data_IF_021541500520
#
_entry.id   IF_021541500520
#
_cell.length_a   1.000
_cell.length_b   1.000
_cell.length_c   1.000
_cell.angle_alpha   90.00
_cell.angle_beta   90.00
_cell.angle_gamma   90.00
#
_symmetry.space_group_name_H-M   'P 1'
#
loop_
_entity.id
_entity.type
_entity.pdbx_description
1 polymer ?
#
# COMPACT_ATOMS: atom_id res chain seq x y z
N UNK A 1 -30.83 -1.79 33.44
CA UNK A 1 -29.42 -1.72 32.77
C UNK A 1 -30.17 -0.98 31.05
N UNK A 2 -30.46 -0.14 31.00
CA UNK A 2 -31.12 0.88 29.80
C UNK A 2 -29.90 0.71 28.63
N UNK A 3 -30.84 0.35 27.55
CA UNK A 3 -30.73 -0.03 26.37
C UNK A 3 -30.27 1.64 25.79
N UNK A 4 -29.64 2.84 25.44
CA UNK A 4 -29.65 3.52 24.88
C UNK A 4 -29.63 3.26 22.96
N UNK A 5 -30.77 3.78 22.39
CA UNK A 5 -31.16 3.76 20.92
C UNK A 5 -30.26 4.41 20.83
N UNK A 6 -29.67 4.03 19.44
CA UNK A 6 -28.52 5.71 18.72
C UNK A 6 -30.00 5.89 17.89
N UNK A 7 -30.36 6.97 17.03
CA UNK A 7 -30.96 7.13 16.42
C UNK A 7 -29.85 7.75 14.73
N UNK A 8 -29.65 6.76 13.87
CA UNK A 8 -29.58 6.66 12.41
C UNK A 8 -30.29 7.49 11.54
N UNK A 9 -29.78 8.42 11.62
CA UNK A 9 -30.46 9.79 10.71
C UNK A 9 -29.90 9.68 8.88
N UNK A 10 -31.20 8.93 8.22
CA UNK A 10 -30.67 8.82 7.09
C UNK A 10 -30.31 10.16 6.73
N UNK A 11 -29.34 10.37 5.59
CA UNK A 11 -29.04 11.15 4.92
C UNK A 11 -29.75 10.65 3.75
N UNK A 12 -30.84 11.71 3.11
CA UNK A 12 -31.54 11.69 1.82
C UNK A 12 -30.30 12.46 0.74
N UNK A 13 -29.65 11.92 -0.18
CA UNK A 13 -29.49 12.26 -1.41
C UNK A 13 -30.21 13.25 -2.83
N UNK A 14 -30.70 14.12 -1.99
CA UNK A 14 -31.51 14.68 -3.73
C UNK A 14 -30.53 14.60 -4.48
N UNK A 15 -31.11 14.10 -5.96
CA UNK A 15 -30.62 13.99 -6.87
C UNK A 15 -30.40 15.22 -7.74
N UNK A 16 -29.06 16.05 -8.03
CA UNK A 16 -28.97 16.83 -9.01
C UNK A 16 -28.18 16.80 -10.29
N UNK A 17 -28.69 16.33 -11.43
CA UNK A 17 -27.84 15.92 -12.46
C UNK A 17 -28.21 17.21 -13.41
N UNK A 18 -26.85 17.49 -13.91
CA UNK A 18 -26.04 18.77 -14.66
C UNK A 18 -26.42 18.42 -16.01
N UNK A 19 -27.36 19.29 -16.73
CA UNK A 19 -28.41 19.45 -17.88
C UNK A 19 -26.65 19.85 -18.88
N UNK A 20 -27.26 19.31 -19.91
CA UNK A 20 -26.48 19.67 -21.05
C UNK A 20 -26.01 20.71 -21.86
N UNK A 21 -24.67 20.80 -21.84
CA UNK A 21 -23.81 22.33 -22.55
C UNK A 21 -23.32 21.61 -24.02
N UNK A 22 -24.64 21.37 -24.75
CA UNK A 22 -23.73 21.57 -26.44
C UNK A 22 -24.04 23.25 -26.68
N UNK A 23 -22.66 23.73 -26.71
CA UNK A 23 -22.31 25.02 -27.62
C UNK A 23 -21.04 24.98 -27.64
N UNK A 24 -20.84 25.46 -29.06
CA UNK A 24 -19.04 25.61 -29.17
C UNK A 24 -18.26 24.51 -29.40
N UNK A 25 -18.28 23.76 -30.70
CA UNK A 25 -17.68 23.49 -31.69
C UNK A 25 -17.82 23.91 -33.26
N UNK A 26 -16.48 24.70 -33.26
CA UNK A 26 -16.16 24.58 -35.10
C UNK A 26 -16.91 25.36 -35.35
N UNK A 27 -16.53 26.55 -35.41
CA UNK A 27 -16.55 27.64 -36.54
C UNK A 27 -15.05 28.78 -37.08
N UNK A 28 -14.49 28.20 -38.26
CA UNK A 28 -13.42 28.66 -38.77
C UNK A 28 -12.41 27.96 -39.73
N UNK A 29 -12.25 27.38 -40.49
CA UNK A 29 -11.30 26.57 -41.57
C UNK A 29 -10.62 27.25 -41.85
N UNK A 30 -9.39 27.73 -42.72
CA UNK A 30 -8.51 28.24 -43.77
C UNK A 30 -7.86 29.16 -43.29
N UNK A 31 -6.59 29.31 -43.67
CA UNK A 31 -6.01 28.93 -44.75
C UNK A 31 -4.48 30.04 -44.75
N UNK A 32 -3.45 29.24 -44.61
CA UNK A 32 -2.73 28.59 -45.72
C UNK A 32 -0.69 29.22 -45.41
N UNK A 33 0.20 28.46 -46.18
CA UNK A 33 1.28 29.13 -46.99
C UNK A 33 2.49 29.26 -45.94
N UNK A 34 3.11 28.93 -45.88
CA UNK A 34 4.80 28.73 -46.14
C UNK A 34 5.45 28.13 -45.30
N UNK A 35 6.47 26.81 -46.14
CA UNK A 35 7.54 26.73 -47.15
C UNK A 35 8.58 27.23 -46.42
N UNK A 36 9.31 26.34 -46.08
CA UNK A 36 10.85 26.48 -46.57
C UNK A 36 11.81 27.29 -45.79
N UNK A 37 12.95 26.93 -45.22
CA UNK A 37 14.24 27.27 -45.36
C UNK A 37 15.22 27.45 -44.47
N UNK A 38 16.42 26.57 -45.01
CA UNK A 38 17.79 27.23 -43.82
C UNK A 38 17.62 26.12 -42.74
N UNK A 39 18.80 25.49 -42.12
CA UNK A 39 20.30 25.47 -42.76
C UNK A 39 21.20 25.46 -41.36
N UNK A 40 21.54 24.23 -41.22
CA UNK A 40 23.08 24.38 -40.67
C UNK A 40 23.42 24.70 -39.02
N UNK A 41 23.49 23.88 -38.19
CA UNK A 41 24.39 24.05 -37.55
C UNK A 41 24.96 22.21 -37.02
N UNK A 42 25.98 21.92 -37.35
CA UNK A 42 26.52 20.68 -36.27
C UNK A 42 27.43 21.28 -35.19
N UNK A 43 26.74 21.39 -34.50
CA UNK A 43 27.66 21.18 -32.90
C UNK A 43 27.75 19.32 -32.82
N UNK A 44 29.05 18.76 -32.81
CA UNK A 44 29.54 17.48 -31.91
C UNK A 44 29.36 17.87 -30.35
N UNK A 45 28.40 18.22 -29.72
CA UNK A 45 28.75 18.42 -28.13
C UNK A 45 28.78 16.71 -27.64
N UNK A 46 29.89 16.43 -27.17
CA UNK A 46 30.87 15.49 -26.54
C UNK A 46 29.42 15.08 -25.39
N UNK A 47 29.46 13.79 -25.63
CA UNK A 47 28.46 12.61 -25.01
C UNK A 47 28.52 12.44 -23.72
N UNK A 48 28.55 13.41 -22.67
CA UNK A 48 28.35 12.94 -21.14
C UNK A 48 26.35 12.12 -21.53
N UNK A 49 26.10 10.60 -21.81
CA UNK A 49 25.15 10.05 -21.28
C UNK A 49 25.09 10.95 -19.86
N UNK A 50 23.70 10.95 -19.82
CA UNK A 50 23.15 11.34 -18.67
C UNK A 50 22.81 9.93 -18.60
N UNK A 51 23.69 9.45 -16.57
CA UNK A 51 23.43 8.32 -16.71
C UNK A 51 21.72 9.00 -15.76
N UNK A 52 21.26 8.69 -16.31
CA UNK A 52 19.47 8.23 -15.94
C UNK A 52 19.54 7.15 -15.15
N UNK A 53 19.54 7.62 -13.54
CA UNK A 53 19.91 6.45 -12.47
C UNK A 53 18.38 5.43 -12.82
N UNK A 54 18.41 5.26 -14.17
CA UNK A 54 16.93 3.67 -14.14
C UNK A 54 17.34 2.96 -12.73
N UNK A 55 17.07 2.81 -11.61
CA UNK A 55 16.79 1.69 -10.98
C UNK A 55 17.31 0.45 -11.72
N UNK A 56 18.54 -0.47 -11.22
CA UNK A 56 18.77 -1.47 -12.09
C UNK A 56 17.47 -1.85 -11.84
N UNK A 57 17.03 -3.30 -13.06
CA UNK A 57 15.95 -3.75 -12.93
C UNK A 57 16.07 -4.99 -12.37
N UNK A 58 17.13 -5.65 -11.69
CA UNK A 58 16.93 -6.62 -10.98
C UNK A 58 17.01 -6.45 -9.38
N UNK A 59 16.64 -4.42 -9.56
CA UNK A 59 16.62 -4.30 -7.85
C UNK A 59 14.57 -4.08 -7.83
N UNK A 60 14.21 -3.74 -9.14
CA UNK A 60 12.65 -3.63 -9.11
C UNK A 60 12.62 -5.15 -8.93
N UNK A 61 12.83 -5.74 -9.91
CA UNK A 61 12.33 -7.04 -9.71
C UNK A 61 12.50 -8.09 -8.24
N UNK A 62 13.81 -8.14 -7.44
CA UNK A 62 13.82 -8.30 -6.65
C UNK A 62 12.81 -7.85 -5.19
N UNK A 63 12.37 -6.60 -5.58
CA UNK A 63 11.50 -5.51 -4.51
C UNK A 63 10.27 -6.29 -4.69
N UNK A 64 10.18 -6.49 -6.36
CA UNK A 64 8.53 -6.92 -6.37
C UNK A 64 8.33 -8.18 -5.67
N UNK A 65 9.26 -9.39 -5.63
CA UNK A 65 9.25 -10.51 -5.44
C UNK A 65 9.10 -10.47 -3.76
N UNK A 66 9.85 -9.68 -3.04
CA UNK A 66 9.52 -9.17 -1.92
C UNK A 66 8.48 -9.05 -1.06
N UNK A 67 7.91 -8.03 -2.05
CA UNK A 67 6.08 -7.58 -2.05
C UNK A 67 5.50 -8.84 -2.22
N UNK A 68 5.62 -9.69 -2.89
CA UNK A 68 4.51 -10.80 -3.29
C UNK A 68 5.05 -11.49 -1.64
N UNK A 69 6.09 -11.86 -1.58
CA UNK A 69 6.03 -12.64 -0.19
C UNK A 69 5.65 -12.11 0.90
N UNK A 70 5.87 -10.73 1.02
CA UNK A 70 4.97 -10.18 2.54
C UNK A 70 3.71 -10.09 2.36
N UNK A 71 2.69 -10.12 0.94
CA UNK A 71 1.53 -9.77 1.16
C UNK A 71 1.38 -11.24 0.93
N UNK A 72 1.53 -12.10 0.36
CA UNK A 72 1.52 -13.44 1.60
C UNK A 72 1.53 -14.11 2.64
N UNK A 73 2.37 -13.54 2.96
CA UNK A 73 3.18 -13.98 4.33
C UNK A 73 2.06 -13.10 5.68
N UNK A 74 1.68 -12.15 5.33
CA UNK A 74 0.90 -11.20 5.86
C UNK A 74 -0.85 -11.97 6.27
N UNK A 75 -1.34 -12.11 4.99
CA UNK A 75 -2.23 -12.46 4.82
C UNK A 75 -2.41 -14.31 5.51
N UNK A 76 -1.21 -15.05 5.49
CA UNK A 76 -1.30 -16.18 6.29
C UNK A 76 -1.34 -16.36 7.85
N UNK A 77 -0.75 -14.98 8.19
CA UNK A 77 -0.80 -14.43 9.67
C UNK A 77 -2.23 -13.90 9.77
N UNK A 78 -2.97 -13.50 9.11
CA UNK A 78 -4.15 -13.34 9.30
C UNK A 78 -4.91 -14.30 9.27
N UNK A 79 -4.70 -15.03 8.38
CA UNK A 79 -5.40 -16.83 8.59
C UNK A 79 -5.13 -17.41 9.91
N UNK A 80 -3.53 -17.54 10.52
CA UNK A 80 -3.71 -17.78 11.65
C UNK A 80 -4.49 -17.61 12.52
N UNK A 81 -4.67 -16.27 13.19
CA UNK A 81 -5.58 -15.53 13.57
C UNK A 81 -7.14 -16.25 14.16
N UNK A 82 -7.88 -16.40 12.39
CA UNK A 82 -8.96 -17.57 12.24
C UNK A 82 -9.11 -18.59 12.99
N UNK A 83 -7.51 -19.27 12.46
CA UNK A 83 -7.83 -20.68 13.36
C UNK A 83 -7.13 -20.96 14.43
N UNK A 84 -6.39 -20.08 15.04
CA UNK A 84 -5.62 -20.75 16.04
C UNK A 84 -5.63 -19.59 17.48
N UNK A 85 -6.04 -20.07 18.32
CA UNK A 85 -5.48 -19.04 19.44
C UNK A 85 -4.24 -18.69 19.95
N UNK A 86 -3.14 -19.75 19.36
CA UNK A 86 -1.44 -19.33 19.51
C UNK A 86 -0.99 -17.99 18.89
N UNK A 87 -2.15 -18.02 17.69
CA UNK A 87 -1.53 -16.88 17.33
C UNK A 87 -1.23 -15.72 18.09
N UNK A 88 -2.55 -15.67 18.72
CA UNK A 88 -2.66 -14.60 19.85
C UNK A 88 -1.48 -14.25 20.94
N UNK A 89 -1.28 -15.56 21.79
CA UNK A 89 0.30 -15.41 22.41
C UNK A 89 1.48 -15.57 21.28
N UNK A 90 1.70 -15.71 20.58
CA UNK A 90 2.82 -15.08 19.29
C UNK A 90 2.94 -14.01 18.96
N UNK A 91 1.99 -13.09 19.16
CA UNK A 91 2.29 -12.04 18.50
C UNK A 91 3.28 -11.38 19.43
N UNK A 92 3.33 -11.44 20.57
CA UNK A 92 4.58 -10.93 21.39
C UNK A 92 3.96 -9.77 22.76
N UNK A 93 2.54 -9.77 22.96
CA UNK A 93 1.92 -9.42 24.22
C UNK A 93 1.87 -10.14 25.51
N UNK A 94 2.76 -9.75 26.63
CA UNK A 94 3.07 -10.41 27.54
C UNK A 94 1.31 -10.54 28.06
N UNK A 95 1.04 -11.76 29.03
CA UNK A 95 -0.24 -12.03 29.63
C UNK A 95 -1.32 -12.35 28.89
N UNK A 96 -1.02 -12.42 27.48
CA UNK A 96 -2.06 -12.13 26.68
C UNK A 96 -3.19 -13.05 26.63
N UNK A 97 -4.57 -12.61 27.32
CA UNK A 97 -5.82 -13.71 27.86
C UNK A 97 -6.27 -14.37 26.19
N UNK A 98 -5.46 -15.73 25.93
CA UNK A 98 -6.22 -16.25 24.34
C UNK A 98 -7.28 -17.31 24.56
N UNK A 99 -7.49 -17.54 26.01
CA UNK A 99 -8.35 -18.31 26.59
C UNK A 99 -9.64 -17.25 26.48
N UNK A 100 -9.78 -16.33 26.51
CA UNK A 100 -11.18 -15.68 26.58
C UNK A 100 -12.08 -14.96 25.27
N UNK A 101 -12.72 -15.50 24.97
CA UNK A 101 -14.03 -15.35 23.57
C UNK A 101 -13.62 -13.84 23.44
N UNK A 102 -14.02 -12.82 24.30
CA UNK A 102 -14.19 -11.31 23.87
C UNK A 102 -12.20 -11.04 22.84
N UNK A 103 -11.49 -11.37 23.50
CA UNK A 103 -9.88 -11.44 23.36
C UNK A 103 -9.58 -12.07 21.93
N UNK A 104 -10.51 -13.04 21.83
CA UNK A 104 -10.30 -14.22 20.53
C UNK A 104 -11.05 -13.13 19.20
N UNK A 105 -12.02 -12.31 19.77
CA UNK A 105 -12.85 -11.59 18.78
C UNK A 105 -11.66 -10.58 18.39
N UNK A 106 -11.18 -9.86 18.83
CA UNK A 106 -9.90 -8.87 18.90
C UNK A 106 -9.13 -9.13 18.40
N UNK A 107 -8.48 -10.91 17.95
CA UNK A 107 -7.53 -11.43 17.63
C UNK A 107 -8.29 -11.48 16.16
N UNK A 108 -9.39 -11.95 15.77
CA UNK A 108 -9.95 -12.03 14.71
C UNK A 108 -9.80 -10.33 13.62
N UNK A 109 -10.37 -9.38 14.41
CA UNK A 109 -10.33 -8.18 13.90
C UNK A 109 -8.96 -7.46 13.32
N UNK A 110 -8.24 -8.41 13.73
CA UNK A 110 -6.87 -8.34 13.86
C UNK A 110 -6.11 -9.36 12.40
N UNK A 111 -6.77 -10.33 12.14
CA UNK A 111 -6.65 -11.10 11.30
C UNK A 111 -7.09 -10.62 9.82
N UNK A 112 -8.16 -10.47 10.27
CA UNK A 112 -9.21 -9.96 8.80
C UNK A 112 -8.74 -8.75 8.11
N UNK A 113 -7.47 -7.82 9.07
CA UNK A 113 -6.69 -6.68 8.78
C UNK A 113 -5.69 -7.64 7.97
N UNK A 114 -5.29 -8.03 8.51
CA UNK A 114 -4.29 -8.69 7.95
C UNK A 114 -4.02 -9.58 6.21
N UNK A 115 -5.30 -9.82 6.52
CA UNK A 115 -5.43 -10.79 5.55
C UNK A 115 -6.46 -9.55 3.91
N UNK A 116 -6.75 -8.28 4.84
CA UNK A 116 -7.31 -7.55 3.50
C UNK A 116 -6.04 -6.48 3.31
N UNK A 117 -5.01 -6.08 3.90
CA UNK A 117 -3.83 -5.53 3.61
C UNK A 117 -2.92 -6.49 2.73
N UNK A 118 -2.68 -7.70 2.95
CA UNK A 118 -2.17 -8.86 2.12
C UNK A 118 -2.86 -9.12 0.67
N UNK A 119 -4.29 -8.98 0.51
CA UNK A 119 -5.26 -9.19 -0.37
C UNK A 119 -5.25 -7.74 -1.78
N UNK A 120 -5.07 -6.90 -0.65
CA UNK A 120 -4.86 -5.49 -1.50
C UNK A 120 -3.24 -5.29 -2.03
N UNK A 121 -2.55 -5.94 -1.63
CA UNK A 121 -1.17 -6.00 -1.91
C UNK A 121 -1.22 -6.56 -3.34
N UNK A 122 -1.95 -7.84 -3.37
CA UNK A 122 -1.80 -8.98 -4.52
C UNK A 122 -2.71 -8.40 -5.29
N UNK A 123 -3.59 -7.57 -5.51
CA UNK A 123 -4.15 -7.16 -6.43
C UNK A 123 -3.74 -6.21 -6.52
N UNK A 124 -2.89 -4.86 -6.30
CA UNK A 124 -2.24 -4.17 -6.27
C UNK A 124 -0.88 -4.88 -7.42
N UNK A 125 0.20 -5.59 -6.98
CA UNK A 125 0.67 -6.48 -7.85
C UNK A 125 0.57 -6.71 -9.02
N UNK A 126 -1.34 -7.32 -9.12
CA UNK A 126 -1.52 -8.05 -10.47
C UNK A 126 -1.48 -6.92 -11.65
N UNK A 127 -1.69 -6.33 -10.83
CA UNK A 127 -2.49 -4.79 -12.09
C UNK A 127 -2.20 -3.11 -11.91
N UNK A 128 -1.43 -3.28 -10.84
CA UNK A 128 -0.71 -1.20 -11.06
C UNK A 128 0.52 -1.36 -11.30
N UNK A 129 0.97 0.47 -11.20
CA UNK A 129 3.04 0.62 -11.49
C UNK A 129 2.97 0.62 -10.04
N UNK A 130 4.41 0.55 -10.24
CA UNK A 130 5.54 -0.16 -9.57
C UNK A 130 5.46 0.89 -8.53
N UNK A 131 5.09 2.47 -8.80
CA UNK A 131 4.89 3.63 -8.09
C UNK A 131 4.32 3.26 -7.19
N UNK A 132 2.53 2.80 -7.32
CA UNK A 132 1.69 2.39 -6.78
C UNK A 132 1.50 1.53 -5.88
N UNK A 133 2.28 0.81 -5.95
CA UNK A 133 2.92 -0.86 -5.55
C UNK A 133 3.98 -0.64 -3.92
N UNK A 134 4.71 0.31 -4.55
CA UNK A 134 5.65 0.91 -3.37
C UNK A 134 5.20 2.08 -2.16
N UNK A 135 3.55 2.64 -2.72
CA UNK A 135 2.91 3.56 -1.60
C UNK A 135 2.34 2.43 -1.12
N UNK A 136 1.28 1.65 -1.34
CA UNK A 136 0.69 0.50 -0.78
C UNK A 136 1.36 -0.32 0.25
N UNK A 137 2.63 -0.82 0.07
CA UNK A 137 3.92 -1.68 1.03
C UNK A 137 4.50 -0.58 1.57
N UNK A 138 4.45 0.72 1.53
CA UNK A 138 4.98 1.60 2.60
C UNK A 138 3.72 1.91 3.71
N UNK A 139 2.51 1.79 3.24
CA UNK A 139 1.38 1.98 3.99
C UNK A 139 1.17 0.51 4.69
N UNK A 140 1.11 -0.88 4.46
CA UNK A 140 1.49 -1.81 4.71
C UNK A 140 2.46 -1.73 5.71
N UNK A 141 3.66 -1.09 5.69
CA UNK A 141 4.76 -1.09 6.49
C UNK A 141 4.25 -0.76 8.23
N UNK A 142 3.47 0.74 8.08
CA UNK A 142 3.08 1.28 9.05
C UNK A 142 2.09 0.39 9.98
N UNK A 143 1.34 -0.79 9.27
CA UNK A 143 0.53 -1.50 10.01
C UNK A 143 1.81 -2.22 10.87
N UNK A 144 2.66 -2.81 10.29
CA UNK A 144 4.04 -3.67 11.16
C UNK A 144 4.53 -2.83 11.97
N UNK A 145 4.50 -1.81 11.87
CA UNK A 145 5.35 -0.63 12.68
C UNK A 145 4.37 -0.25 14.08
N UNK A 146 3.41 -0.60 13.76
CA UNK A 146 2.06 -0.25 14.53
C UNK A 146 2.06 -1.42 15.90
N UNK A 147 2.26 -2.39 15.13
CA UNK A 147 2.44 -3.97 15.96
C UNK A 147 3.52 -3.86 16.46
N UNK A 148 4.56 -3.63 16.21
CA UNK A 148 5.99 -3.21 17.03
C UNK A 148 5.98 -2.38 17.83
N UNK A 149 5.60 -0.85 17.96
CA UNK A 149 5.29 -0.54 18.80
C UNK A 149 4.38 -1.03 19.87
N UNK A 150 2.95 -1.43 19.92
CA UNK A 150 1.91 -2.25 20.28
C UNK A 150 2.47 -3.34 21.20
N UNK A 151 3.37 -4.21 21.03
CA UNK A 151 4.13 -5.46 21.64
C UNK A 151 5.15 -4.07 22.67
N UNK A 152 6.12 -3.56 21.72
CA UNK A 152 6.91 -2.43 22.77
C UNK A 152 6.38 -1.62 23.99
N UNK A 153 5.38 -1.05 23.64
CA UNK A 153 4.63 -0.26 24.59
C UNK A 153 3.80 -1.30 25.82
N UNK A 154 3.31 -2.67 25.67
CA UNK A 154 2.99 -3.67 26.17
C UNK A 154 3.92 -4.04 26.99
N UNK A 155 5.55 -4.16 26.60
CA UNK A 155 6.58 -4.74 28.07
C UNK A 155 6.74 -5.94 27.22
N UNK A 156 6.35 -6.07 26.03
CA UNK A 156 6.84 -7.69 25.02
C UNK A 156 8.62 -7.28 24.67
N UNK A 157 8.95 -8.32 24.58
CA UNK A 157 10.56 -9.01 24.01
C UNK A 157 11.00 -8.08 23.48
N UNK A 158 12.31 -7.79 23.08
CA UNK A 158 12.92 -7.42 21.55
C UNK A 158 12.99 -7.98 20.51
N UNK A 159 12.82 -9.36 20.82
CA UNK A 159 12.35 -10.36 20.19
C UNK A 159 11.56 -10.22 19.02
N UNK A 160 10.36 -9.84 19.51
CA UNK A 160 9.49 -9.82 18.84
C UNK A 160 8.97 -8.83 18.85
N UNK A 161 8.72 -7.55 19.25
CA UNK A 161 8.77 -5.57 18.33
C UNK A 161 9.98 -5.41 17.23
N UNK A 162 11.25 -6.38 17.94
CA UNK A 162 12.27 -5.93 17.16
C UNK A 162 12.60 -6.56 15.86
N UNK A 163 12.28 -8.07 15.93
CA UNK A 163 12.54 -9.09 15.17
C UNK A 163 11.21 -9.09 14.40
N UNK A 164 10.08 -9.67 14.71
CA UNK A 164 8.82 -10.50 13.76
C UNK A 164 8.33 -9.14 13.41
N UNK A 165 8.15 -7.94 14.12
CA UNK A 165 7.21 -6.82 13.32
C UNK A 165 7.78 -5.60 13.21
N UNK A 166 9.09 -5.38 13.58
CA UNK A 166 10.35 -4.57 13.19
C UNK A 166 11.29 -4.69 11.78
N UNK A 167 11.41 -6.06 11.81
CA UNK A 167 12.18 -6.29 10.87
C UNK A 167 11.09 -6.43 9.29
N UNK A 168 9.95 -6.84 9.72
CA UNK A 168 8.66 -6.77 8.19
C UNK A 168 8.60 -5.57 8.04
N UNK A 169 8.07 -4.63 9.00
CA UNK A 169 8.58 -3.36 8.61
C UNK A 169 9.55 -2.51 8.04
N UNK A 170 10.87 -2.70 8.48
CA UNK A 170 12.04 -2.27 7.68
C UNK A 170 12.30 -3.03 5.67
N UNK A 171 11.86 -4.45 5.98
CA UNK A 171 11.95 -4.68 4.90
C UNK A 171 10.89 -4.01 3.94
N UNK A 172 9.55 -3.93 4.21
CA UNK A 172 8.39 -3.94 3.95
C UNK A 172 8.78 -1.98 2.92
N UNK A 173 9.68 -1.50 4.04
CA UNK A 173 9.97 -0.07 3.72
C UNK A 173 11.19 -0.10 2.60
N UNK A 174 12.01 -0.47 2.82
CA UNK A 174 13.50 -0.90 1.77
C UNK A 174 12.26 -1.22 0.21
N UNK A 175 11.98 -2.46 0.64
CA UNK A 175 11.27 -2.51 -0.64
C UNK A 175 9.83 -2.06 -1.93
N UNK A 176 9.44 -1.01 -0.93
CA UNK A 176 8.53 0.22 -0.94
C UNK A 176 8.95 1.32 -1.31
N UNK A 177 10.32 1.66 -1.10
CA UNK A 177 10.66 2.54 -1.67
C UNK A 177 11.57 2.22 -3.08
N UNK A 178 12.56 0.99 -3.06
CA UNK A 178 12.81 0.60 -4.46
C UNK A 178 11.81 0.93 -5.18
N UNK A 179 10.43 0.41 -5.13
CA UNK A 179 9.06 0.18 -5.96
C UNK A 179 8.92 1.70 -6.47
N UNK A 180 9.20 2.76 -5.25
CA UNK A 180 8.37 3.99 -5.59
C UNK A 180 9.65 4.82 -6.17
N UNK A 181 11.11 4.30 -6.19
CA UNK A 181 12.15 5.09 -7.06
C UNK A 181 12.59 3.91 -8.45
N UNK A 182 11.75 3.39 -8.74
CA UNK A 182 11.86 2.29 -9.77
C UNK A 182 11.43 3.09 -11.46
#
# INVERSE_FOLDING_TARGET
MALRSFPFTTVRCDGHAPKSSAARQAGIAMSSSASEENGARHEVGAGRRGRTSVMPHALTTTATVIVWVIAVGIMLIGVRFQLTTRALTDFGIPATPAGQPAFRAWGSVKGNRDITLGLMLLIALLGASDHLVGWMTLAGALAAAADALAVRFSGGRAKDYLGVHGATAAVSVAAGIVLLLS
#
